data_IF_463859382414
#
_entry.id   IF_463859382414
#
_cell.length_a   1.000
_cell.length_b   1.000
_cell.length_c   1.000
_cell.angle_alpha   90.00
_cell.angle_beta   90.00
_cell.angle_gamma   90.00
#
_symmetry.space_group_name_H-M   'P 1'
#
loop_
_entity.id
_entity.type
_entity.pdbx_description
1 polymer ?
#
# COMPACT_ATOMS: atom_id res chain seq x y z
N UNK A 1 0.35 10.03 -21.03
CA UNK A 1 -1.47 10.84 -20.90
C UNK A 1 -2.02 10.68 -19.64
N UNK A 2 -3.05 10.92 -19.83
CA UNK A 2 -4.29 11.45 -18.68
C UNK A 2 -5.21 10.26 -18.50
N UNK A 3 -5.68 10.62 -17.15
CA UNK A 3 -6.81 9.35 -16.94
C UNK A 3 -7.62 9.76 -16.02
N UNK A 4 -8.69 10.59 -16.24
CA UNK A 4 -9.52 10.81 -14.93
C UNK A 4 -10.22 9.54 -14.24
N UNK A 5 -10.05 10.30 -12.97
CA UNK A 5 -10.54 9.05 -11.57
C UNK A 5 -11.34 9.48 -11.00
N UNK A 6 -12.02 9.20 -9.82
CA UNK A 6 -12.83 9.29 -8.38
C UNK A 6 -12.00 10.19 -7.60
N UNK A 7 -10.85 9.77 -8.02
CA UNK A 7 -9.73 10.66 -6.85
C UNK A 7 -8.82 11.71 -7.85
N UNK A 8 -9.57 12.20 -8.66
CA UNK A 8 -8.97 13.49 -9.98
C UNK A 8 -7.97 12.52 -10.87
N UNK A 9 -7.57 13.60 -11.79
CA UNK A 9 -6.97 13.23 -13.17
C UNK A 9 -5.36 12.67 -12.64
N UNK A 10 -4.74 11.29 -12.86
CA UNK A 10 -3.68 10.29 -12.90
C UNK A 10 -2.66 10.67 -13.88
N UNK A 11 -1.42 10.99 -14.10
CA UNK A 11 -0.65 10.88 -15.27
C UNK A 11 -0.26 9.59 -15.48
N UNK A 12 -0.30 9.30 -16.44
CA UNK A 12 0.44 7.50 -16.57
C UNK A 12 0.95 7.87 -17.74
N UNK A 13 2.40 7.12 -17.57
CA UNK A 13 3.35 6.91 -18.39
C UNK A 13 3.42 5.41 -18.68
N UNK A 14 3.35 5.04 -20.28
CA UNK A 14 3.05 3.89 -20.23
C UNK A 14 4.76 3.35 -21.21
N UNK A 15 4.83 2.20 -21.19
CA UNK A 15 6.18 1.66 -21.55
C UNK A 15 5.78 0.24 -22.44
N UNK A 16 5.95 0.37 -23.32
CA UNK A 16 5.67 -0.43 -24.60
C UNK A 16 6.65 -1.11 -24.98
N UNK A 17 6.78 -2.61 -25.65
CA UNK A 17 7.75 -3.35 -26.56
C UNK A 17 6.90 -4.26 -27.33
N UNK A 18 7.31 -4.20 -28.35
CA UNK A 18 6.69 -5.05 -29.47
C UNK A 18 5.26 -4.63 -29.94
N UNK A 19 5.28 -3.04 -29.85
CA UNK A 19 3.58 -2.75 -29.73
C UNK A 19 2.80 -2.64 -28.60
N UNK A 20 3.38 -3.43 -27.93
CA UNK A 20 2.40 -4.10 -26.81
C UNK A 20 2.58 -3.55 -25.49
N UNK A 21 1.76 -3.00 -24.50
CA UNK A 21 2.17 -2.17 -23.64
C UNK A 21 3.17 -3.16 -22.35
N UNK A 22 3.82 -2.67 -21.72
CA UNK A 22 4.33 -4.25 -20.92
C UNK A 22 4.26 -3.29 -19.49
N UNK A 23 4.22 -2.33 -18.60
CA UNK A 23 4.33 -2.18 -17.85
C UNK A 23 3.63 -0.41 -17.90
N UNK A 24 3.36 -0.16 -17.10
CA UNK A 24 3.22 1.27 -16.44
C UNK A 24 3.28 2.07 -15.61
N UNK A 25 3.80 3.69 -15.18
CA UNK A 25 4.20 3.78 -14.44
C UNK A 25 2.49 5.36 -14.45
N UNK A 26 2.46 4.80 -12.78
CA UNK A 26 1.23 6.16 -12.35
C UNK A 26 1.52 7.37 -11.60
N UNK A 27 1.35 8.30 -11.33
CA UNK A 27 1.61 9.52 -10.57
C UNK A 27 0.47 9.03 -9.77
N UNK A 28 0.59 9.10 -8.42
CA UNK A 28 -1.01 8.94 -7.70
C UNK A 28 -1.13 9.83 -6.48
N UNK A 29 -0.15 10.83 -6.63
CA UNK A 29 -0.31 12.20 -5.60
C UNK A 29 0.85 11.96 -4.23
N UNK A 30 0.31 13.02 -3.71
CA UNK A 30 0.89 12.77 -2.19
C UNK A 30 0.59 11.83 -0.89
N UNK A 31 0.71 11.30 0.04
CA UNK A 31 0.78 10.72 1.12
C UNK A 31 0.29 11.77 2.15
N UNK A 32 -0.95 11.78 2.72
CA UNK A 32 -1.41 12.25 3.63
C UNK A 32 -1.33 11.74 4.81
N UNK A 33 -0.73 12.43 6.04
CA UNK A 33 -0.70 11.31 7.58
C UNK A 33 -1.55 12.27 8.78
N UNK A 34 -2.83 13.06 7.71
CA UNK A 34 -3.69 13.87 9.07
C UNK A 34 -4.05 12.84 9.34
N UNK A 35 -4.41 12.45 10.76
CA UNK A 35 -5.09 11.98 11.68
C UNK A 35 -6.88 11.86 11.31
N UNK A 36 -7.24 13.35 10.51
CA UNK A 36 -8.14 13.31 10.23
C UNK A 36 -8.88 12.79 9.35
N UNK A 37 -7.93 12.30 8.12
CA UNK A 37 -7.72 11.88 6.66
C UNK A 37 -8.01 10.15 7.48
N UNK A 38 -7.47 9.81 8.24
CA UNK A 38 -7.30 8.25 8.85
C UNK A 38 -8.47 8.25 9.74
N UNK A 39 -9.28 6.87 9.39
CA UNK A 39 -10.60 7.25 10.05
C UNK A 39 -10.21 6.85 11.79
N UNK A 40 -9.10 6.89 12.84
CA UNK A 40 -8.77 6.75 13.97
C UNK A 40 -9.06 7.54 15.04
N UNK A 41 -9.28 7.17 16.22
CA UNK A 41 -9.71 7.79 17.29
C UNK A 41 -7.90 7.97 18.42
N UNK A 42 -7.53 9.24 17.54
CA UNK A 42 -5.89 9.25 18.28
C UNK A 42 -5.88 11.34 18.34
N UNK A 43 -5.04 11.16 19.67
CA UNK A 43 -4.35 12.68 19.30
C UNK A 43 -3.16 13.16 19.03
N UNK A 44 -2.44 11.93 18.19
CA UNK A 44 -1.31 12.04 17.63
C UNK A 44 -1.57 12.47 16.43
N UNK A 45 -0.39 14.05 15.70
CA UNK A 45 -0.88 14.00 14.29
C UNK A 45 -0.36 12.71 13.37
N UNK A 46 0.92 11.92 13.68
CA UNK A 46 0.89 11.32 12.73
C UNK A 46 1.43 9.99 13.67
N UNK A 47 0.71 9.00 12.63
CA UNK A 47 0.71 7.50 13.29
C UNK A 47 1.79 7.06 12.41
N UNK A 48 2.97 7.20 13.00
CA UNK A 48 4.34 5.91 12.41
C UNK A 48 5.11 5.01 13.65
N UNK A 49 4.73 4.11 13.65
CA UNK A 49 5.90 2.79 14.72
C UNK A 49 5.09 3.58 15.92
N UNK A 50 3.59 3.48 16.10
CA UNK A 50 2.95 3.90 17.60
C UNK A 50 2.61 2.32 17.80
N UNK A 51 2.39 2.10 19.26
CA UNK A 51 2.28 1.04 19.61
C UNK A 51 0.60 1.47 19.91
N UNK A 52 -0.10 0.26 19.44
CA UNK A 52 -1.76 0.04 19.77
C UNK A 52 -1.80 -1.38 20.02
N UNK A 53 -2.77 -1.57 21.56
CA UNK A 53 -3.64 -2.74 21.84
C UNK A 53 -4.57 -3.44 20.36
N UNK A 54 -4.32 -4.48 20.09
CA UNK A 54 -4.88 -5.15 19.22
C UNK A 54 -4.96 -6.68 19.67
N UNK A 55 -6.53 -6.78 20.63
CA UNK A 55 -6.41 -7.83 20.43
C UNK A 55 -5.92 -8.59 22.52
N UNK A 56 -5.04 -7.87 22.66
CA UNK A 56 -4.11 -7.72 24.24
C UNK A 56 -2.94 -7.96 23.61
N UNK A 57 -2.14 -7.76 22.66
CA UNK A 57 -0.75 -7.46 21.73
C UNK A 57 -0.73 -6.27 21.57
N UNK A 58 0.62 -5.44 22.55
CA UNK A 58 1.01 -4.19 21.62
C UNK A 58 1.80 -4.23 20.24
N UNK A 59 0.76 -3.83 19.26
CA UNK A 59 1.79 -4.01 18.04
C UNK A 59 1.67 -2.25 17.66
N UNK A 60 3.10 -2.01 16.71
CA UNK A 60 3.52 -1.13 16.37
C UNK A 60 2.65 -0.99 15.10
N UNK A 61 1.89 0.32 14.88
CA UNK A 61 1.43 0.32 12.96
C UNK A 61 1.70 1.67 12.94
N UNK A 62 1.78 1.84 11.51
CA UNK A 62 1.91 3.12 10.96
C UNK A 62 0.87 3.38 9.90
N UNK A 63 0.09 4.38 9.56
CA UNK A 63 -0.71 4.82 8.89
C UNK A 63 -0.59 6.00 8.08
N UNK A 64 -1.54 6.09 6.88
CA UNK A 64 -1.39 6.98 6.23
C UNK A 64 -2.18 6.69 4.80
N UNK A 65 -2.75 8.16 4.49
CA UNK A 65 -3.60 7.83 3.36
C UNK A 65 -2.71 8.34 2.14
N UNK A 66 -3.30 7.46 1.10
CA UNK A 66 -3.03 7.57 0.09
C UNK A 66 -4.04 7.27 -1.11
N UNK A 67 -4.77 8.47 -1.26
CA UNK A 67 -6.45 8.16 -1.85
C UNK A 67 -7.41 7.28 -1.12
N UNK A 68 -6.99 6.25 -0.41
CA UNK A 68 -7.74 5.23 0.52
C UNK A 68 -6.51 5.42 1.54
N UNK A 69 -7.41 5.24 3.09
CA UNK A 69 -6.29 5.11 4.35
C UNK A 69 -5.44 3.59 4.21
N UNK A 70 -4.15 3.34 4.49
CA UNK A 70 -4.07 2.41 4.91
C UNK A 70 -2.99 2.31 6.61
N UNK A 71 -3.05 1.14 6.81
CA UNK A 71 -2.61 0.74 7.58
C UNK A 71 -1.09 -0.44 7.35
N UNK A 72 0.46 -0.14 8.03
CA UNK A 72 1.34 -1.00 7.37
C UNK A 72 2.15 -1.50 8.76
N UNK A 73 2.11 -2.57 9.30
CA UNK A 73 2.82 -2.96 10.53
C UNK A 73 4.10 -3.98 9.78
N UNK A 74 4.97 -3.24 10.41
CA UNK A 74 6.26 -3.20 10.27
C UNK A 74 6.70 -5.14 10.52
N UNK A 75 7.32 -6.18 10.47
CA UNK A 75 7.72 -7.09 11.21
C UNK A 75 8.95 -8.23 10.58
N UNK A 76 9.44 -8.84 11.41
CA UNK A 76 10.31 -9.90 10.43
C UNK A 76 9.54 -11.34 9.94
N UNK A 77 8.99 -11.40 10.26
CA UNK A 77 8.07 -13.18 9.56
C UNK A 77 6.86 -13.09 9.16
N UNK A 78 6.55 -12.20 7.65
CA UNK A 78 5.22 -11.75 7.06
C UNK A 78 4.99 -13.60 6.80
N UNK A 79 5.32 -14.25 6.70
CA UNK A 79 5.02 -15.90 5.79
C UNK A 79 4.32 -16.47 6.58
N UNK A 80 4.36 -16.43 7.85
CA UNK A 80 3.65 -17.21 9.16
C UNK A 80 2.72 -16.58 9.40
N UNK A 81 2.52 -15.36 9.08
CA UNK A 81 1.16 -14.67 9.57
C UNK A 81 0.09 -15.34 9.21
N UNK A 82 -1.36 -15.59 9.52
CA UNK A 82 -2.50 -15.43 8.58
C UNK A 82 -2.98 -14.05 8.88
N UNK A 83 -3.08 -13.62 7.56
CA UNK A 83 -3.31 -12.43 7.17
C UNK A 83 -4.93 -12.10 7.51
N UNK A 84 -5.74 -13.12 7.51
CA UNK A 84 -6.71 -12.75 7.49
C UNK A 84 -7.51 -12.41 8.92
N UNK A 85 -6.94 -13.85 9.83
CA UNK A 85 -6.91 -13.58 11.42
C UNK A 85 -6.22 -12.28 11.48
N UNK A 86 -5.42 -11.46 11.45
CA UNK A 86 -4.35 -10.15 11.54
C UNK A 86 -5.41 -9.23 11.09
N UNK A 87 -5.91 -9.20 9.74
CA UNK A 87 -6.98 -8.33 9.14
C UNK A 87 -8.16 -8.14 9.92
N UNK A 88 -8.98 -9.34 10.73
CA UNK A 88 -10.05 -9.22 11.47
C UNK A 88 -9.87 -8.76 12.92
N UNK A 89 -8.42 -9.07 13.35
CA UNK A 89 -8.21 -8.41 14.87
C UNK A 89 -7.96 -6.90 14.74
N UNK A 90 -7.46 -6.29 13.53
CA UNK A 90 -7.27 -5.26 13.28
C UNK A 90 -8.91 -4.61 13.38
N UNK A 91 -9.35 -5.08 12.24
CA UNK A 91 -10.93 -4.45 12.19
C UNK A 91 -11.52 -4.49 14.00
N UNK A 92 -11.37 -5.88 14.49
CA UNK A 92 -12.33 -5.43 15.64
C UNK A 92 -11.55 -4.84 16.77
N UNK A 93 -10.69 -4.39 16.85
CA UNK A 93 -9.90 -3.68 18.14
C UNK A 93 -10.51 -2.34 18.39
N UNK A 94 -11.58 -1.59 17.20
CA UNK A 94 -12.21 -0.59 17.52
C UNK A 94 -10.98 1.20 17.29
N UNK A 95 -10.33 0.52 17.21
CA UNK A 95 -8.98 2.00 17.23
C UNK A 95 -9.40 2.41 15.64
N UNK A 96 -10.11 1.26 14.86
CA UNK A 96 -9.79 1.77 13.27
C UNK A 96 -11.20 1.85 13.28
N UNK A 97 -11.96 2.75 13.28
CA UNK A 97 -13.77 2.96 13.11
C UNK A 97 -14.36 3.05 11.50
N UNK A 98 -13.23 2.83 10.29
CA UNK A 98 -13.82 2.51 9.24
C UNK A 98 -12.62 1.37 8.69
N UNK A 99 -13.41 0.68 8.00
CA UNK A 99 -12.12 -0.55 7.38
C UNK A 99 -10.88 0.14 6.30
N UNK A 100 -10.10 0.19 7.31
CA UNK A 100 -8.97 0.38 6.10
C UNK A 100 -7.94 -0.56 5.22
N UNK A 101 -7.47 -0.87 4.51
CA UNK A 101 -6.54 -1.16 3.96
C UNK A 101 -5.40 -1.73 4.80
N UNK A 102 -5.15 -2.92 5.08
CA UNK A 102 -4.16 -3.21 5.89
C UNK A 102 -3.23 -4.43 5.90
N UNK A 103 -1.71 -3.91 5.89
CA UNK A 103 -0.85 -4.63 5.30
C UNK A 103 0.11 -5.59 6.28
N UNK A 104 0.92 -6.22 5.95
CA UNK A 104 2.31 -6.67 7.13
C UNK A 104 3.40 -6.71 5.79
N UNK A 105 4.61 -5.45 6.15
CA UNK A 105 5.82 -5.53 5.65
C UNK A 105 6.66 -6.04 5.99
N UNK A 106 7.55 -6.59 5.28
CA UNK A 106 8.94 -6.81 6.27
C UNK A 106 10.18 -5.87 5.01
N UNK A 107 11.02 -5.48 5.92
CA UNK A 107 12.12 -4.85 5.06
C UNK A 107 13.16 -6.18 4.56
N UNK A 108 13.56 -6.31 3.15
CA UNK A 108 14.35 -7.41 3.01
C UNK A 108 15.69 -6.66 2.86
N UNK A 109 15.90 -5.48 2.14
CA UNK A 109 17.31 -4.56 2.17
C UNK A 109 16.56 -2.90 2.26
N UNK A 110 17.41 -2.02 1.74
CA UNK A 110 17.15 -0.27 1.85
C UNK A 110 16.51 -0.16 0.46
N UNK A 111 15.63 -1.17 -0.18
CA UNK A 111 15.44 -0.60 -1.47
C UNK A 111 14.24 -1.96 -1.96
N UNK A 112 14.38 -2.91 -1.27
CA UNK A 112 13.48 -4.04 -1.17
C UNK A 112 12.23 -4.48 0.07
N UNK A 113 11.19 -4.33 -0.19
CA UNK A 113 9.90 -4.32 0.87
C UNK A 113 9.29 -5.91 0.56
N UNK A 114 8.72 -6.79 1.31
CA UNK A 114 7.82 -7.79 0.99
C UNK A 114 7.21 -7.19 1.90
N UNK A 115 5.66 -7.53 1.11
CA UNK A 115 4.64 -6.69 1.25
C UNK A 115 3.41 -7.77 1.27
N UNK A 116 2.35 -8.24 2.23
CA UNK A 116 1.65 -8.45 2.04
C UNK A 116 -0.01 -8.15 2.25
N UNK A 117 -0.94 -7.73 1.76
CA UNK A 117 -1.98 -6.92 1.95
C UNK A 117 -3.50 -7.38 1.97
N UNK A 118 -4.04 -7.02 3.29
CA UNK A 118 -5.54 -7.11 3.77
C UNK A 118 -6.65 -6.18 3.36
N UNK A 119 -7.32 -6.63 1.91
CA UNK A 119 -7.92 -5.46 1.26
C UNK A 119 -9.15 -5.38 1.61
N UNK A 120 -9.96 -4.09 1.81
CA UNK A 120 -11.02 -3.86 2.16
C UNK A 120 -12.37 -4.22 1.55
N UNK A 121 -11.78 -4.51 0.32
CA UNK A 121 -12.97 -4.49 -1.17
C UNK A 121 -12.70 -5.77 -1.43
N UNK A 122 -12.07 -6.26 -1.20
CA UNK A 122 -11.78 -8.23 -1.00
C UNK A 122 -12.67 -8.55 -0.35
N UNK A 123 -12.74 -8.45 1.19
CA UNK A 123 -12.36 -8.52 2.40
C UNK A 123 -11.48 -10.02 2.41
N UNK A 124 -10.48 -9.65 2.39
CA UNK A 124 -9.52 -10.76 2.61
C UNK A 124 -7.88 -10.24 2.02
N UNK A 125 -6.81 -11.68 1.90
CA UNK A 125 -5.85 -11.07 1.49
C UNK A 125 -6.00 -10.93 -0.37
N UNK A 126 -5.07 -9.94 -0.79
CA UNK A 126 -4.92 -9.29 -2.15
C UNK A 126 -3.96 -10.07 -2.68
N UNK A 127 -3.53 -10.52 -3.78
CA UNK A 127 -2.09 -10.52 -4.40
C UNK A 127 -1.34 -9.53 -5.06
N UNK A 128 -2.33 -8.72 -4.92
CA UNK A 128 -0.95 -6.90 -5.29
C UNK A 128 -2.16 -6.14 -4.80
N UNK A 129 -1.39 -4.40 -4.10
CA UNK A 129 -1.95 -3.63 -4.16
C UNK A 129 -1.18 -2.38 -4.57
N UNK A 130 -1.13 -1.79 -5.30
CA UNK A 130 -0.11 -0.54 -5.52
C UNK A 130 -0.49 0.50 -4.50
N UNK A 131 -1.90 1.08 -4.28
CA UNK A 131 -1.68 2.04 -3.33
C UNK A 131 -1.05 1.17 -1.90
N UNK A 132 -1.29 0.14 -1.65
CA UNK A 132 -0.68 -0.17 -0.38
C UNK A 132 0.97 -0.56 -0.24
N UNK A 133 1.11 -0.76 -1.70
CA UNK A 133 2.82 -1.04 -1.99
C UNK A 133 3.55 0.48 -1.67
N UNK A 134 2.39 1.93 -1.95
CA UNK A 134 3.20 3.03 -2.06
C UNK A 134 3.29 3.28 -0.51
N UNK A 135 2.29 2.89 0.21
CA UNK A 135 2.11 3.22 1.55
C UNK A 135 3.36 2.73 2.24
N UNK A 136 3.20 1.76 2.05
CA UNK A 136 4.60 0.68 2.62
C UNK A 136 6.07 1.11 2.43
N UNK A 137 6.29 2.03 1.15
CA UNK A 137 7.33 2.42 0.94
C UNK A 137 7.65 3.78 1.42
N UNK A 138 6.54 4.73 1.46
CA UNK A 138 6.31 5.72 1.97
C UNK A 138 6.57 6.00 4.11
N UNK A 139 6.17 4.75 4.37
CA UNK A 139 6.09 4.94 5.60
C UNK A 139 7.78 4.66 5.99
N UNK A 140 7.91 3.49 5.34
CA UNK A 140 9.48 2.93 5.32
C UNK A 140 10.53 4.01 5.32
N UNK A 141 10.41 5.28 4.57
CA UNK A 141 11.34 6.44 4.12
C UNK A 141 11.05 7.21 5.61
N UNK A 142 9.80 7.57 6.21
CA UNK A 142 9.81 8.08 7.02
C UNK A 142 10.05 7.79 8.31
N UNK A 143 10.24 6.48 8.55
CA UNK A 143 11.20 5.73 9.25
C UNK A 143 12.91 5.84 9.49
N UNK A 144 13.09 6.43 7.96
CA UNK A 144 14.30 6.69 7.51
C UNK A 144 14.76 5.07 6.94
N UNK A 145 13.96 3.69 6.69
CA UNK A 145 14.31 2.64 6.28
C UNK A 145 15.13 2.60 4.74
N UNK A 146 14.59 3.25 4.11
CA UNK A 146 14.35 4.10 3.04
C UNK A 146 15.04 5.25 2.62
N UNK A 147 14.98 5.97 1.50
CA UNK A 147 15.64 6.91 1.05
C UNK A 147 14.60 7.65 -0.06
N UNK A 148 14.22 8.93 0.14
CA UNK A 148 13.31 9.46 -0.74
C UNK A 148 14.04 9.68 -1.97
N UNK A 149 13.35 9.39 -3.24
CA UNK A 149 14.10 9.48 -5.11
C UNK A 149 14.31 8.36 -5.19
N UNK A 150 15.08 7.53 -3.77
CA UNK A 150 15.80 5.90 -4.59
C UNK A 150 14.38 4.98 -5.31
N UNK A 151 14.07 4.27 -6.12
CA UNK A 151 13.49 3.08 -6.60
C UNK A 151 13.42 2.15 -5.64
N UNK A 152 12.58 1.57 -4.74
CA UNK A 152 12.22 0.90 -3.75
C UNK A 152 11.30 -0.50 -4.58
N UNK A 153 11.54 -1.59 -4.56
CA UNK A 153 11.16 -2.98 -5.20
C UNK A 153 10.24 -2.98 -3.92
N UNK A 154 8.55 -3.60 -4.09
CA UNK A 154 7.91 -4.04 -3.23
C UNK A 154 7.32 -5.45 -3.74
N UNK A 155 7.70 -6.41 -3.18
CA UNK A 155 7.67 -7.68 -3.59
C UNK A 155 5.80 -8.40 -2.68
N UNK A 156 5.09 -8.75 -3.66
CA UNK A 156 4.06 -9.36 -3.35
C UNK A 156 3.62 -10.58 -4.12
N UNK A 157 2.36 -11.35 -3.40
CA UNK A 157 2.31 -12.67 -4.07
C UNK A 157 1.74 -12.74 -5.78
N UNK A 158 1.16 -11.42 -6.18
CA UNK A 158 0.96 -11.49 -7.75
C UNK A 158 2.23 -10.47 -8.41
N UNK A 159 3.13 -10.16 -8.17
CA UNK A 159 4.39 -9.86 -8.68
C UNK A 159 4.64 -8.64 -8.05
N UNK A 160 6.11 -8.34 -8.78
CA UNK A 160 6.97 -6.87 -7.75
C UNK A 160 6.19 -5.36 -8.54
N UNK A 161 6.23 -4.51 -7.76
CA UNK A 161 6.25 -3.39 -8.19
C UNK A 161 7.20 -1.91 -8.29
N UNK A 162 7.65 -0.84 -8.45
CA UNK A 162 8.96 -0.27 -8.40
C UNK A 162 7.78 1.22 -8.11
N UNK A 163 8.35 1.33 -6.78
CA UNK A 163 8.06 2.62 -5.95
C UNK A 163 9.08 3.82 -6.10
N UNK A 164 8.18 4.60 -6.45
CA UNK A 164 9.11 6.11 -6.13
C UNK A 164 8.77 7.68 -4.97
N UNK A 165 9.55 7.44 -4.29
CA UNK A 165 9.00 9.01 -3.22
C UNK A 165 9.58 9.92 -2.89
N UNK A 166 9.02 10.84 -3.54
CA UNK A 166 9.56 11.92 -3.39
C UNK A 166 8.78 13.29 -3.08
N UNK A 167 8.90 14.49 -2.64
CA UNK A 167 8.77 15.24 -1.92
C UNK A 167 7.27 15.92 -2.76
N UNK A 168 6.88 15.58 -3.84
CA UNK A 168 6.38 16.29 -4.68
C UNK A 168 5.23 15.13 -5.58
N UNK A 169 5.93 13.82 -5.16
CA UNK A 169 4.80 12.62 -5.41
C UNK A 169 5.25 11.91 -4.97
N UNK A 170 4.31 10.10 -5.30
CA UNK A 170 4.87 9.16 -5.73
C UNK A 170 4.62 8.48 -7.12
N UNK A 171 5.42 7.73 -7.32
CA UNK A 171 5.06 6.76 -8.51
C UNK A 171 4.94 5.71 -8.40
N UNK A 172 4.57 5.36 -8.85
CA UNK A 172 4.33 3.49 -9.19
C UNK A 172 4.26 2.77 -10.44
N UNK A 173 5.43 1.82 -10.72
CA UNK A 173 5.85 1.53 -11.82
C UNK A 173 5.31 0.04 -11.87
N UNK A 174 4.43 -0.72 -12.42
CA UNK A 174 4.33 -2.25 -12.28
C UNK A 174 4.17 -2.82 -13.59
N UNK A 175 4.20 -4.12 -13.89
CA UNK A 175 3.99 -4.81 -14.99
C UNK A 175 2.55 -4.82 -15.29
N UNK A 176 2.17 -4.94 -16.69
CA UNK A 176 0.55 -5.19 -16.78
C UNK A 176 0.62 -5.94 -18.49
N UNK A 177 -0.20 -7.23 -18.33
CA UNK A 177 -0.42 -8.31 -19.23
C UNK A 177 -1.93 -8.42 -19.31
N UNK A 178 -2.09 -8.33 -20.99
CA UNK A 178 -3.92 -9.22 -21.63
C UNK A 178 -3.43 -10.58 -21.17
N UNK A 179 -4.40 -11.00 -20.33
CA UNK A 179 -4.86 -12.29 -20.13
C UNK A 179 -5.86 -12.92 -20.84
N UNK A 180 -6.98 -12.95 -21.38
CA UNK A 180 -7.99 -12.91 -22.53
C UNK A 180 -8.64 -11.36 -22.50
N UNK A 181 -9.69 -11.95 -23.90
CA UNK A 181 -10.68 -10.69 -24.18
C UNK A 181 -12.32 -12.12 -24.88
N UNK A 182 -13.16 -11.25 -24.29
CA UNK A 182 -14.61 -12.28 -24.70
C UNK A 182 -15.59 -11.16 -24.57
N UNK A 183 -16.60 -11.92 -24.62
CA UNK A 183 -18.28 -10.78 -24.84
C UNK A 183 -19.16 -11.29 -23.44
N UNK A 184 -20.05 -10.96 -22.71
CA UNK A 184 -20.37 -11.42 -22.02
C UNK A 184 -21.73 -10.93 -22.16
N UNK A 185 -22.96 -12.01 -21.73
CA UNK A 185 -24.48 -11.88 -22.11
C UNK A 185 -24.96 -11.79 -21.11
N UNK A 186 -25.62 -11.11 -20.92
CA UNK A 186 -26.99 -11.07 -19.81
C UNK A 186 -28.29 -10.71 -20.36
#
# INVERSE_FOLDING_TARGET
MTIETNCGVKNVRLYSFNGEVRSAQVDIGKPDFDPASIPMKTDTYMIIDQPVDIGGESINISCVTIGNPHCIVFMDNVDSVDLNEFGDRIRNSGILPEYINTGIARMIDKNTIKLRCYERAVNGESLGCGTSAAAAVVIATEMGLCRKGEDVTVKMPGGDVVITYTDETILVNGDTRKVYEGVVEY
#
